data_IF_166408790552
#
_entry.id   IF_166408790552
#
_cell.length_a   1.000
_cell.length_b   1.000
_cell.length_c   1.000
_cell.angle_alpha   90.00
_cell.angle_beta   90.00
_cell.angle_gamma   90.00
#
_symmetry.space_group_name_H-M   'P 1'
#
loop_
_entity.id
_entity.type
_entity.pdbx_description
1 polymer ?
#
# COMPACT_ATOMS: atom_id res chain seq x y z
N UNK A 1 5.29 -2.80 -63.17
CA UNK A 1 5.96 -4.31 -63.83
C UNK A 1 7.60 -3.56 -63.60
N UNK A 2 8.16 -4.31 -62.68
CA UNK A 2 9.20 -4.43 -62.34
C UNK A 2 10.34 -4.46 -64.04
N UNK A 3 11.87 -3.86 -63.87
CA UNK A 3 12.45 -4.71 -64.92
C UNK A 3 12.40 -6.20 -64.81
N UNK A 4 12.54 -6.98 -63.89
CA UNK A 4 12.27 -8.22 -63.51
C UNK A 4 11.39 -9.18 -64.32
N UNK A 5 10.40 -9.02 -64.22
CA UNK A 5 8.52 -9.26 -64.13
C UNK A 5 9.03 -8.98 -65.86
N UNK A 6 9.43 -8.05 -66.25
CA UNK A 6 9.57 -7.46 -68.20
C UNK A 6 10.22 -8.81 -68.42
N UNK A 7 11.75 -8.98 -68.06
CA UNK A 7 12.74 -10.29 -68.76
C UNK A 7 12.66 -11.40 -68.06
N UNK A 8 11.27 -11.91 -67.22
CA UNK A 8 10.98 -12.64 -67.05
C UNK A 8 9.72 -13.31 -68.26
N UNK A 9 8.76 -12.40 -68.20
CA UNK A 9 7.95 -12.85 -69.39
C UNK A 9 8.56 -12.95 -70.83
N UNK A 10 9.73 -11.85 -71.03
CA UNK A 10 10.34 -11.99 -72.51
C UNK A 10 10.64 -13.26 -73.05
N UNK A 11 11.81 -13.74 -71.99
CA UNK A 11 12.36 -14.89 -71.72
C UNK A 11 11.54 -15.84 -71.68
N UNK A 12 10.40 -16.19 -70.94
CA UNK A 12 8.87 -17.22 -71.19
C UNK A 12 8.38 -16.78 -72.78
N UNK A 13 8.03 -16.14 -73.36
CA UNK A 13 7.66 -15.45 -74.57
C UNK A 13 8.59 -15.83 -75.71
N UNK A 14 10.13 -15.92 -75.58
CA UNK A 14 11.20 -16.09 -76.04
C UNK A 14 11.81 -17.30 -76.90
N UNK A 15 11.43 -17.78 -75.62
CA UNK A 15 11.89 -19.29 -75.13
C UNK A 15 11.40 -20.77 -76.29
N UNK A 16 10.01 -20.49 -76.14
CA UNK A 16 9.62 -21.45 -77.26
C UNK A 16 9.59 -21.06 -78.44
N UNK A 17 10.19 -19.18 -78.99
CA UNK A 17 9.89 -19.14 -79.96
C UNK A 17 10.32 -19.82 -81.23
N UNK A 18 11.69 -20.16 -81.23
CA UNK A 18 12.62 -21.17 -82.03
C UNK A 18 12.12 -22.38 -82.62
N UNK A 19 11.80 -22.64 -81.47
CA UNK A 19 10.78 -24.03 -82.00
C UNK A 19 9.44 -23.80 -82.28
N UNK A 20 8.88 -23.17 -82.31
CA UNK A 20 7.37 -22.63 -83.13
C UNK A 20 7.51 -21.71 -84.48
N UNK A 21 8.85 -21.39 -84.65
CA UNK A 21 9.40 -20.76 -86.04
C UNK A 21 9.33 -21.95 -86.80
N UNK A 22 10.53 -23.11 -86.25
CA UNK A 22 10.82 -24.06 -87.18
C UNK A 22 9.73 -25.01 -87.14
N UNK A 23 8.81 -25.21 -86.26
CA UNK A 23 7.10 -26.12 -86.40
C UNK A 23 6.52 -25.36 -87.67
N UNK A 24 6.36 -23.91 -87.76
CA UNK A 24 5.86 -23.16 -88.50
C UNK A 24 6.56 -23.37 -90.17
N UNK A 25 8.05 -22.94 -90.25
CA UNK A 25 8.15 -23.32 -91.46
C UNK A 25 8.30 -24.69 -91.73
N UNK A 26 8.62 -25.58 -91.48
CA UNK A 26 8.54 -27.36 -91.20
C UNK A 26 6.70 -27.43 -92.14
N UNK A 27 5.60 -26.92 -91.39
CA UNK A 27 4.46 -26.85 -92.25
C UNK A 27 4.15 -26.36 -93.03
N UNK A 28 4.91 -24.74 -93.06
CA UNK A 28 4.51 -24.09 -94.92
C UNK A 28 5.36 -24.42 -95.35
N UNK A 29 6.27 -25.00 -95.47
CA UNK A 29 7.17 -25.78 -96.46
C UNK A 29 6.60 -26.86 -96.97
N UNK A 30 5.97 -27.57 -95.97
CA UNK A 30 5.77 -28.91 -96.65
C UNK A 30 4.38 -29.41 -97.25
N UNK A 31 4.01 -30.48 -98.27
CA UNK A 31 3.27 -30.31 -99.27
C UNK A 31 1.77 -30.58 -98.84
N UNK A 32 1.78 -30.02 -97.64
CA UNK A 32 0.13 -30.25 -96.69
C UNK A 32 -1.15 -29.54 -97.61
N UNK A 33 -1.97 -30.07 -97.19
CA UNK A 33 -3.86 -29.07 -97.60
C UNK A 33 -3.94 -28.07 -96.77
N UNK A 34 -4.31 -27.17 -97.41
CA UNK A 34 -4.40 -25.62 -97.13
C UNK A 34 -5.24 -25.58 -95.48
N UNK A 35 -6.25 -26.50 -95.68
CA UNK A 35 -6.74 -27.00 -94.11
C UNK A 35 -6.20 -27.08 -92.85
N UNK A 36 -5.28 -28.38 -92.89
CA UNK A 36 -4.38 -28.54 -92.18
C UNK A 36 -3.34 -27.47 -91.71
N UNK A 37 -3.05 -26.95 -92.40
CA UNK A 37 -1.52 -26.26 -92.77
C UNK A 37 -2.50 -24.87 -91.44
N UNK A 38 -3.50 -24.36 -91.73
CA UNK A 38 -4.43 -23.40 -91.01
C UNK A 38 -4.57 -23.67 -89.86
N UNK A 39 -5.27 -25.31 -89.10
CA UNK A 39 -5.50 -25.79 -88.25
C UNK A 39 -5.03 -25.92 -87.17
N UNK A 40 -3.50 -26.56 -87.64
CA UNK A 40 -2.02 -26.65 -86.92
C UNK A 40 -1.44 -25.36 -86.51
N UNK A 41 -1.80 -24.38 -87.12
CA UNK A 41 -0.92 -22.79 -87.17
C UNK A 41 -1.99 -22.17 -85.55
N UNK A 42 -2.90 -22.18 -85.69
CA UNK A 42 -3.52 -21.46 -84.60
C UNK A 42 -3.56 -22.46 -83.17
N UNK A 43 -3.58 -23.93 -83.51
CA UNK A 43 -2.77 -24.78 -82.44
C UNK A 43 -1.89 -24.45 -81.76
N UNK A 44 -0.94 -24.48 -82.11
CA UNK A 44 0.11 -24.20 -82.08
C UNK A 44 0.27 -22.51 -80.89
N UNK A 45 -0.63 -21.35 -81.85
CA UNK A 45 -0.48 -20.37 -81.29
C UNK A 45 -1.12 -20.32 -80.19
N UNK A 46 -2.72 -21.10 -80.12
CA UNK A 46 -2.98 -21.34 -79.01
C UNK A 46 -2.54 -21.99 -77.55
N UNK A 47 -1.74 -22.82 -78.03
CA UNK A 47 -0.73 -23.65 -76.88
C UNK A 47 0.28 -22.66 -76.14
N UNK A 48 0.80 -22.11 -77.07
CA UNK A 48 1.79 -21.22 -76.88
C UNK A 48 1.55 -20.51 -75.95
N UNK A 49 0.17 -19.15 -76.14
CA UNK A 49 -0.50 -18.15 -75.38
C UNK A 49 -0.62 -19.27 -73.77
N UNK A 50 -1.64 -20.26 -74.07
CA UNK A 50 -2.19 -20.84 -72.62
C UNK A 50 -0.65 -21.34 -71.97
N UNK A 51 0.23 -21.44 -72.68
CA UNK A 51 1.67 -21.70 -71.79
C UNK A 51 2.52 -20.66 -71.12
N UNK A 52 1.97 -19.69 -71.65
CA UNK A 52 2.89 -18.22 -71.41
C UNK A 52 2.04 -17.81 -70.28
N UNK A 53 0.36 -17.74 -70.51
CA UNK A 53 -0.05 -17.43 -69.51
C UNK A 53 0.21 -18.28 -67.76
N UNK A 54 0.09 -19.79 -68.43
CA UNK A 54 0.25 -20.95 -67.14
C UNK A 54 1.56 -20.13 -66.34
N UNK A 55 2.87 -19.69 -67.06
CA UNK A 55 4.15 -19.31 -66.30
C UNK A 55 3.93 -18.23 -66.25
N UNK A 56 3.23 -17.32 -66.59
CA UNK A 56 3.01 -15.87 -65.55
C UNK A 56 1.99 -15.72 -64.25
N UNK A 57 1.30 -17.11 -64.09
CA UNK A 57 0.13 -17.46 -63.24
C UNK A 57 1.01 -18.23 -62.19
N UNK A 58 1.99 -19.27 -62.66
CA UNK A 58 2.49 -19.66 -61.71
C UNK A 58 4.07 -18.99 -61.28
N UNK A 59 4.59 -18.06 -61.64
CA UNK A 59 5.96 -17.77 -61.07
C UNK A 59 5.71 -16.08 -60.68
N UNK A 60 4.91 -15.22 -61.51
CA UNK A 60 5.16 -13.87 -61.16
C UNK A 60 3.71 -13.62 -59.88
N UNK A 61 2.80 -14.18 -60.26
CA UNK A 61 1.81 -13.82 -59.16
C UNK A 61 2.38 -14.10 -57.94
N UNK A 62 2.79 -15.22 -56.96
CA UNK A 62 3.45 -15.73 -56.02
C UNK A 62 4.77 -14.41 -55.73
N UNK A 63 5.81 -14.21 -56.63
CA UNK A 63 6.76 -12.97 -56.09
C UNK A 63 6.29 -11.73 -56.17
N UNK A 64 5.47 -11.21 -57.03
CA UNK A 64 4.61 -10.17 -56.26
C UNK A 64 3.78 -9.79 -54.99
N UNK A 65 3.20 -11.16 -54.66
CA UNK A 65 2.74 -11.36 -53.45
C UNK A 65 3.72 -11.26 -52.41
N UNK A 66 4.84 -12.05 -52.00
CA UNK A 66 5.89 -12.14 -51.09
C UNK A 66 6.52 -10.45 -51.43
N UNK A 67 6.36 -9.68 -52.31
CA UNK A 67 6.90 -8.15 -52.53
C UNK A 67 5.97 -7.42 -51.64
N UNK A 68 4.70 -7.88 -52.08
CA UNK A 68 3.34 -6.90 -50.97
C UNK A 68 3.50 -7.11 -49.49
N UNK A 69 3.56 -8.72 -49.21
CA UNK A 69 3.54 -9.14 -47.81
C UNK A 69 5.03 -8.53 -47.75
N UNK A 70 5.95 -7.64 -47.66
CA UNK A 70 7.47 -7.57 -47.46
C UNK A 70 7.37 -5.93 -47.07
N UNK A 71 6.58 -5.57 -48.27
CA UNK A 71 5.82 -3.92 -48.46
C UNK A 71 5.18 -3.64 -46.77
N UNK A 72 4.15 -4.56 -46.86
CA UNK A 72 2.93 -4.85 -45.79
C UNK A 72 4.48 -4.54 -44.67
N UNK A 73 5.16 -5.27 -44.23
CA UNK A 73 6.06 -5.74 -42.91
C UNK A 73 6.69 -4.39 -42.58
N UNK A 74 7.31 -3.96 -43.81
CA UNK A 74 7.61 -2.41 -43.49
C UNK A 74 7.47 -1.27 -42.85
N UNK A 75 5.63 -1.57 -43.29
CA UNK A 75 4.29 -0.46 -42.59
C UNK A 75 4.03 -1.04 -41.53
N UNK A 76 4.05 -2.21 -40.94
CA UNK A 76 3.78 -2.54 -39.61
C UNK A 76 2.04 -3.30 -39.94
N UNK A 77 2.19 -3.87 -40.91
CA UNK A 77 0.94 -4.09 -41.34
C UNK A 77 1.61 -5.60 -41.38
N UNK A 78 0.90 -6.66 -40.30
CA UNK A 78 1.05 -7.78 -39.87
C UNK A 78 -0.84 -8.27 -40.47
N UNK A 79 -1.43 -7.83 -41.16
CA UNK A 79 -2.60 -8.57 -40.44
C UNK A 79 -2.93 -9.47 -42.33
N UNK A 80 -1.77 -9.10 -43.06
CA UNK A 80 -1.72 -9.42 -44.58
C UNK A 80 -1.45 -11.16 -45.08
N UNK A 81 -1.99 -12.55 -45.47
CA UNK A 81 -1.59 -13.43 -45.69
C UNK A 81 -1.49 -14.20 -46.86
N UNK A 82 -0.89 -14.84 -47.57
CA UNK A 82 -0.53 -15.42 -48.24
C UNK A 82 -1.41 -16.77 -48.38
N UNK A 83 -2.68 -16.88 -49.61
CA UNK A 83 -4.15 -17.79 -49.08
C UNK A 83 -3.29 -19.18 -49.63
N UNK A 84 -2.29 -19.41 -50.81
CA UNK A 84 -2.06 -20.11 -51.69
C UNK A 84 -0.53 -20.85 -51.30
N UNK A 85 -0.13 -21.07 -50.61
CA UNK A 85 1.28 -22.06 -50.04
C UNK A 85 1.40 -23.57 -50.47
N UNK A 86 1.64 -24.00 -51.62
CA UNK A 86 1.44 -25.24 -51.73
C UNK A 86 3.21 -25.52 -51.47
N UNK A 87 3.25 -26.59 -50.74
CA UNK A 87 4.37 -27.61 -49.72
C UNK A 87 5.06 -27.46 -50.54
N UNK A 88 5.01 -27.93 -52.03
CA UNK A 88 6.02 -29.02 -53.05
C UNK A 88 6.59 -27.99 -53.97
N UNK A 89 6.74 -26.53 -54.10
CA UNK A 89 7.28 -25.74 -54.51
C UNK A 89 7.98 -24.86 -53.68
N UNK A 90 9.18 -24.32 -54.23
CA UNK A 90 10.00 -23.49 -52.76
C UNK A 90 9.24 -21.78 -53.03
N UNK A 91 8.74 -21.43 -53.91
CA UNK A 91 7.84 -20.02 -53.89
C UNK A 91 6.83 -20.44 -52.65
N UNK A 92 6.32 -21.57 -52.25
CA UNK A 92 5.30 -22.16 -51.73
C UNK A 92 5.19 -22.13 -50.22
N UNK A 93 6.60 -22.83 -49.79
CA UNK A 93 7.75 -22.94 -48.73
C UNK A 93 7.92 -21.42 -48.31
N UNK A 94 8.65 -20.63 -48.97
CA UNK A 94 8.89 -19.16 -48.99
C UNK A 94 7.99 -18.54 -48.08
N UNK A 95 6.30 -18.62 -48.89
CA UNK A 95 5.63 -18.26 -48.63
C UNK A 95 4.73 -18.32 -47.44
N UNK A 96 4.74 -20.00 -46.84
CA UNK A 96 4.45 -20.35 -45.50
C UNK A 96 5.47 -19.78 -44.24
N UNK A 97 6.86 -19.84 -44.57
CA UNK A 97 7.42 -19.02 -43.85
C UNK A 97 7.26 -17.48 -43.85
N UNK A 98 6.75 -16.70 -44.92
CA UNK A 98 6.81 -15.62 -44.63
C UNK A 98 5.76 -15.72 -43.38
N UNK A 99 3.96 -16.10 -43.83
CA UNK A 99 3.39 -15.75 -42.97
C UNK A 99 3.19 -16.42 -41.49
N UNK A 100 4.58 -17.48 -41.49
CA UNK A 100 4.56 -18.23 -40.03
C UNK A 100 5.31 -16.96 -39.29
N UNK A 101 6.29 -16.46 -40.20
CA UNK A 101 6.95 -14.68 -39.34
C UNK A 101 6.06 -13.80 -39.34
N UNK A 102 5.17 -13.50 -39.66
CA UNK A 102 3.98 -12.40 -39.92
C UNK A 102 2.94 -12.69 -38.75
N UNK A 103 3.19 -13.90 -38.71
CA UNK A 103 1.30 -14.51 -37.13
C UNK A 103 2.92 -14.43 -36.10
N UNK A 104 4.01 -14.72 -35.95
CA UNK A 104 4.80 -14.42 -34.82
C UNK A 104 4.95 -12.45 -34.04
N UNK A 105 5.53 -12.21 -35.51
CA UNK A 105 5.43 -10.52 -35.51
C UNK A 105 4.02 -9.91 -35.17
N UNK A 106 2.63 -10.49 -35.52
CA UNK A 106 1.44 -10.19 -34.85
C UNK A 106 1.76 -10.06 -33.46
N UNK A 107 1.43 -11.19 -33.04
CA UNK A 107 1.63 -12.08 -31.28
C UNK A 107 2.52 -11.19 -30.72
N UNK A 108 3.55 -11.00 -30.81
CA UNK A 108 5.15 -10.00 -30.38
C UNK A 108 4.13 -9.00 -30.13
N UNK A 109 3.27 -8.30 -31.18
CA UNK A 109 3.05 -7.02 -31.09
C UNK A 109 1.63 -6.81 -30.14
N UNK A 110 0.83 -8.15 -30.91
CA UNK A 110 -0.54 -7.87 -29.59
C UNK A 110 -0.02 -8.09 -28.21
N UNK A 111 0.77 -8.91 -27.98
CA UNK A 111 1.40 -9.56 -26.52
C UNK A 111 2.13 -7.81 -26.14
N UNK A 112 2.72 -7.23 -26.72
CA UNK A 112 3.22 -5.40 -26.29
C UNK A 112 1.97 -4.60 -25.93
N UNK A 113 0.98 -4.71 -26.90
CA UNK A 113 0.41 -3.77 -26.55
C UNK A 113 -1.03 -4.54 -24.95
N UNK A 114 -1.35 -5.46 -25.09
CA UNK A 114 -1.81 -5.65 -23.84
C UNK A 114 -1.22 -5.67 -22.52
N UNK A 115 0.47 -6.13 -22.50
CA UNK A 115 1.13 -5.86 -21.66
C UNK A 115 1.14 -4.30 -21.14
N UNK A 116 1.28 -3.29 -22.07
CA UNK A 116 1.32 -1.78 -21.97
C UNK A 116 -0.27 -1.53 -21.31
N UNK A 117 -1.00 -1.78 -22.21
CA UNK A 117 -2.34 -1.95 -22.35
C UNK A 117 -2.74 -2.16 -20.36
N UNK A 118 -2.33 -3.07 -20.12
CA UNK A 118 -2.30 -3.86 -18.44
C UNK A 118 -1.24 -3.12 -17.59
N UNK A 119 -0.28 -2.69 -17.84
CA UNK A 119 0.41 -1.78 -17.04
C UNK A 119 0.14 -0.25 -16.82
N UNK A 120 -0.78 0.24 -18.04
CA UNK A 120 -1.63 1.97 -17.90
C UNK A 120 -2.75 1.23 -17.02
N UNK A 121 -3.62 0.27 -17.05
CA UNK A 121 -4.55 0.60 -16.24
C UNK A 121 -4.12 0.27 -14.73
N UNK A 122 -3.45 -0.63 -14.42
CA UNK A 122 -2.78 -0.71 -13.22
C UNK A 122 -2.29 0.30 -12.19
N UNK A 123 -1.60 1.21 -13.14
CA UNK A 123 -1.02 2.68 -12.77
C UNK A 123 -1.99 3.80 -13.04
N UNK A 124 -3.11 3.40 -13.05
CA UNK A 124 -4.47 4.48 -13.07
C UNK A 124 -5.30 3.93 -11.97
N UNK A 125 -5.08 2.66 -11.40
CA UNK A 125 -5.85 2.24 -10.33
C UNK A 125 -5.47 2.06 -9.05
N UNK A 126 -3.64 2.89 -9.42
CA UNK A 126 -2.96 2.51 -7.83
C UNK A 126 -3.26 3.85 -6.92
N UNK A 127 -3.37 4.26 -5.87
CA UNK A 127 -3.57 5.82 -5.41
C UNK A 127 -2.31 5.83 -4.93
N UNK A 128 -1.21 5.81 -5.89
CA UNK A 128 0.24 6.23 -5.47
C UNK A 128 0.75 7.29 -6.60
N UNK A 129 1.04 8.16 -6.16
CA UNK A 129 1.63 9.33 -7.58
C UNK A 129 3.25 8.90 -7.71
N UNK A 130 3.00 8.97 -9.49
CA UNK A 130 4.42 8.54 -9.58
C UNK A 130 5.12 9.37 -11.14
N UNK A 131 6.41 9.98 -10.42
CA UNK A 131 6.85 10.48 -11.33
C UNK A 131 8.10 10.49 -11.94
N UNK A 132 8.63 10.29 -13.41
CA UNK A 132 9.86 10.36 -14.28
C UNK A 132 10.39 11.09 -14.50
N UNK A 133 11.65 11.35 -14.56
CA UNK A 133 12.50 12.52 -14.35
C UNK A 133 13.75 11.66 -15.23
N UNK A 134 14.49 12.92 -16.08
CA UNK A 134 15.39 12.60 -16.88
C UNK A 134 17.00 12.96 -15.98
N UNK A 135 17.95 13.07 -16.63
CA UNK A 135 19.53 13.69 -16.06
C UNK A 135 19.32 15.12 -15.30
N UNK A 136 18.66 16.01 -16.28
CA UNK A 136 18.40 17.52 -15.83
C UNK A 136 17.33 17.41 -14.82
N UNK A 137 16.60 16.22 -14.22
CA UNK A 137 15.58 16.51 -13.40
C UNK A 137 14.35 17.42 -13.61
N UNK A 138 14.39 16.57 -15.27
CA UNK A 138 12.68 17.51 -15.74
C UNK A 138 12.05 16.27 -16.11
N UNK A 139 10.61 16.53 -15.64
CA UNK A 139 9.34 15.42 -15.75
C UNK A 139 9.20 15.54 -17.01
N UNK A 140 9.27 13.71 -17.29
CA UNK A 140 9.18 12.87 -18.30
C UNK A 140 7.89 12.25 -18.54
N UNK A 141 7.71 11.73 -17.55
CA UNK A 141 6.52 10.58 -17.45
C UNK A 141 5.47 11.21 -15.58
N UNK A 142 4.13 11.21 -16.02
CA UNK A 142 3.15 11.60 -14.39
C UNK A 142 2.21 10.22 -14.51
N UNK A 143 1.75 9.82 -14.10
CA UNK A 143 0.70 8.96 -13.64
C UNK A 143 -0.85 9.64 -13.55
N UNK A 144 -2.00 9.63 -13.59
CA UNK A 144 -3.25 10.30 -13.55
C UNK A 144 -3.10 10.73 -11.77
N UNK A 145 -2.61 9.67 -10.46
CA UNK A 145 -2.53 10.04 -9.24
C UNK A 145 -1.78 11.26 -9.59
N UNK A 146 -0.55 11.51 -10.22
CA UNK A 146 0.45 12.54 -9.98
C UNK A 146 0.23 13.77 -10.76
N UNK A 147 -0.81 13.91 -11.49
CA UNK A 147 -1.71 14.84 -11.99
C UNK A 147 -2.72 15.53 -11.37
N UNK A 148 -3.66 14.15 -10.64
CA UNK A 148 -4.45 14.81 -9.50
C UNK A 148 -3.65 15.51 -8.48
N UNK A 149 -2.62 15.25 -7.87
CA UNK A 149 -1.93 15.30 -6.75
C UNK A 149 -1.57 17.22 -7.09
N UNK A 150 -0.57 17.44 -8.39
CA UNK A 150 -0.24 18.68 -8.58
C UNK A 150 -1.36 19.55 -9.38
N UNK A 151 -2.38 18.49 -9.66
CA UNK A 151 -3.87 19.96 -10.12
C UNK A 151 -2.95 20.25 -11.32
N UNK A 152 -2.92 19.58 -12.19
CA UNK A 152 -2.37 20.16 -13.79
C UNK A 152 -2.42 18.95 -14.57
N UNK A 153 -2.66 18.70 -16.04
CA UNK A 153 -2.39 17.60 -16.66
C UNK A 153 -1.40 17.32 -17.22
N UNK A 154 -0.64 16.53 -17.68
CA UNK A 154 0.31 15.90 -18.18
C UNK A 154 1.03 16.76 -19.31
N UNK A 155 0.46 16.87 -20.19
CA UNK A 155 1.00 17.88 -20.96
C UNK A 155 1.35 19.12 -20.72
N UNK A 156 1.42 19.74 -19.49
CA UNK A 156 1.65 21.13 -19.04
C UNK A 156 2.57 20.94 -18.19
N UNK A 157 2.53 19.35 -17.59
CA UNK A 157 3.86 19.53 -16.28
C UNK A 157 5.06 18.70 -16.98
N UNK A 158 5.04 17.81 -18.20
CA UNK A 158 5.81 17.48 -18.80
C UNK A 158 6.94 18.59 -19.45
N UNK A 159 8.27 18.75 -19.23
CA UNK A 159 9.27 19.54 -19.38
C UNK A 159 9.73 20.72 -18.40
N UNK A 160 9.11 20.32 -17.37
CA UNK A 160 9.37 21.18 -16.17
C UNK A 160 10.09 20.42 -15.00
N UNK A 161 11.44 20.84 -14.68
CA UNK A 161 11.83 20.65 -13.97
C UNK A 161 11.24 20.22 -12.16
N UNK A 162 11.85 19.31 -11.51
CA UNK A 162 11.39 18.74 -9.87
C UNK A 162 11.32 20.00 -8.71
N UNK A 163 12.17 21.25 -9.45
CA UNK A 163 12.40 22.42 -8.18
C UNK A 163 10.93 23.15 -9.19
N UNK A 164 10.60 23.69 -10.03
CA UNK A 164 9.02 24.02 -10.44
C UNK A 164 8.24 23.20 -10.12
N UNK A 165 7.95 21.87 -9.62
CA UNK A 165 6.92 21.39 -9.40
C UNK A 165 7.09 20.87 -7.70
N UNK A 166 7.97 21.86 -6.91
CA UNK A 166 7.70 21.36 -5.70
C UNK A 166 8.14 19.95 -5.07
N UNK A 167 9.01 19.78 -6.28
CA UNK A 167 9.53 17.58 -5.83
C UNK A 167 11.11 17.72 -6.08
N UNK A 168 11.83 18.57 -5.63
CA UNK A 168 13.45 18.80 -5.80
C UNK A 168 14.10 17.64 -4.46
N UNK A 169 13.00 17.61 -3.49
CA UNK A 169 13.22 17.49 -2.47
C UNK A 169 13.09 15.94 -2.10
N UNK A 170 12.29 15.62 -3.02
CA UNK A 170 12.05 13.86 -3.31
C UNK A 170 13.16 13.43 -3.88
N UNK A 171 13.91 14.34 -4.61
CA UNK A 171 15.00 13.42 -5.68
C UNK A 171 16.14 13.49 -4.75
N UNK A 172 16.30 13.98 -3.55
CA UNK A 172 17.38 14.04 -2.08
C UNK A 172 17.71 13.09 -1.50
N UNK A 173 18.53 12.73 -1.13
CA UNK A 173 18.64 12.02 0.43
C UNK A 173 18.72 10.43 0.07
N UNK A 174 18.09 9.67 1.17
CA UNK A 174 18.42 8.13 0.99
C UNK A 174 17.12 8.03 1.05
N UNK A 175 16.43 7.13 0.62
CA UNK A 175 14.86 6.40 0.10
C UNK A 175 15.04 5.01 0.38
N UNK A 176 13.80 4.24 1.13
CA UNK A 176 12.72 5.18 1.47
C UNK A 176 12.64 5.86 2.65
N UNK A 177 11.83 7.39 2.23
CA UNK A 177 11.87 7.69 3.44
C UNK A 177 10.49 8.70 3.64
N UNK A 178 10.33 8.93 5.35
CA UNK A 178 9.02 10.31 5.08
C UNK A 178 9.47 11.56 4.80
N UNK A 179 8.52 12.01 4.18
CA UNK A 179 8.55 13.71 4.10
C UNK A 179 7.22 14.63 4.17
N UNK A 180 7.42 15.38 4.50
CA UNK A 180 6.28 16.47 4.80
C UNK A 180 5.69 17.29 3.70
N UNK A 181 5.16 17.11 2.70
CA UNK A 181 5.00 17.77 1.80
C UNK A 181 3.69 18.66 1.64
N UNK A 182 3.72 19.74 1.07
CA UNK A 182 2.51 20.85 0.58
C UNK A 182 2.33 20.54 -0.51
N UNK A 183 0.79 19.97 -0.86
CA UNK A 183 0.54 20.14 -2.72
C UNK A 183 -0.76 20.59 -2.35
N UNK A 184 -0.84 21.63 -3.91
CA UNK A 184 -2.27 22.82 -3.27
C UNK A 184 -2.67 23.14 -2.01
N UNK A 185 -2.23 23.26 -1.38
CA UNK A 185 -2.17 24.41 0.30
C UNK A 185 -1.98 23.11 0.98
N UNK A 186 -2.54 22.10 0.85
CA UNK A 186 -2.75 21.21 2.09
C UNK A 186 -1.56 20.05 2.10
N UNK A 187 -0.97 20.57 3.59
CA UNK A 187 0.02 19.55 4.19
C UNK A 187 -0.36 18.13 4.00
N UNK A 188 0.56 16.91 3.95
CA UNK A 188 0.80 15.85 4.08
C UNK A 188 2.10 14.99 4.13
N UNK A 189 1.80 13.93 4.89
CA UNK A 189 2.86 13.29 5.00
C UNK A 189 3.38 12.59 4.26
N UNK A 190 4.27 12.30 3.32
CA UNK A 190 4.06 11.58 2.29
C UNK A 190 5.55 10.67 2.65
N UNK A 191 5.14 8.81 2.08
CA UNK A 191 6.71 8.04 2.25
C UNK A 191 7.02 8.27 0.43
N UNK A 192 8.33 8.38 0.58
CA UNK A 192 8.88 8.27 -0.77
C UNK A 192 10.05 7.38 -0.85
N UNK A 193 9.53 6.78 -2.63
CA UNK A 193 10.72 5.85 -2.75
C UNK A 193 10.94 6.17 -3.85
N UNK A 194 12.23 6.26 -4.41
CA UNK A 194 13.14 6.10 -5.44
C UNK A 194 13.44 4.91 -6.12
N UNK A 195 13.49 4.44 -7.46
CA UNK A 195 13.56 3.48 -8.08
C UNK A 195 14.94 4.07 -9.45
N UNK A 196 16.14 4.00 -9.72
CA UNK A 196 16.25 4.40 -11.13
C UNK A 196 16.23 2.98 -12.59
N UNK A 197 16.51 3.61 -13.47
CA UNK A 197 16.17 2.67 -15.01
C UNK A 197 16.96 3.42 -16.31
N UNK A 198 17.43 2.88 -16.95
CA UNK A 198 17.74 3.38 -18.20
C UNK A 198 16.77 3.24 -19.61
N UNK A 199 16.34 3.95 -20.20
CA UNK A 199 15.57 4.67 -21.35
C UNK A 199 16.64 5.15 -22.66
N UNK A 200 16.70 4.46 -23.65
CA UNK A 200 18.19 4.40 -24.46
C UNK A 200 19.62 4.84 -24.06
N UNK A 201 19.65 4.17 -23.39
CA UNK A 201 21.21 4.11 -22.30
C UNK A 201 21.31 5.38 -21.87
N UNK A 202 20.43 5.98 -21.55
CA UNK A 202 20.35 7.43 -20.47
C UNK A 202 19.83 6.99 -19.21
N UNK A 203 20.74 7.14 -18.44
CA UNK A 203 19.98 7.04 -16.62
C UNK A 203 18.51 8.02 -16.93
N UNK A 204 17.50 7.82 -16.33
CA UNK A 204 16.47 8.37 -15.44
C UNK A 204 15.96 7.75 -14.07
N UNK A 205 15.16 8.28 -13.39
CA UNK A 205 14.93 8.58 -12.40
C UNK A 205 13.71 8.74 -12.26
N UNK A 206 13.12 7.35 -10.97
CA UNK A 206 11.45 7.78 -10.92
C UNK A 206 11.43 7.80 -9.29
N UNK A 207 10.60 8.56 -8.58
CA UNK A 207 9.65 8.94 -7.66
C UNK A 207 8.52 8.22 -7.63
N UNK A 208 8.17 7.85 -6.23
CA UNK A 208 6.88 7.34 -5.66
C UNK A 208 6.78 8.04 -4.89
N UNK A 209 5.32 8.91 -4.65
CA UNK A 209 4.69 9.01 -3.29
C UNK A 209 3.28 8.73 -3.09
N UNK A 210 3.68 8.05 -1.86
CA UNK A 210 2.43 7.44 -1.26
C UNK A 210 1.57 8.57 -0.15
N UNK A 211 0.30 9.10 0.31
CA UNK A 211 0.07 9.57 1.29
C UNK A 211 -0.63 8.49 2.55
N UNK A 212 0.63 8.28 3.06
CA UNK A 212 0.55 7.67 4.41
C UNK A 212 -0.38 8.44 5.63
N UNK A 213 -0.79 9.83 5.49
CA UNK A 213 -1.23 10.21 6.83
C UNK A 213 -3.29 10.07 6.27
N UNK A 214 -3.59 9.79 5.00
CA UNK A 214 -4.80 9.25 5.19
C UNK A 214 -5.05 7.71 5.87
N UNK A 215 -4.30 6.53 5.44
CA UNK A 215 -4.49 5.51 6.26
C UNK A 215 -4.75 6.28 8.40
N UNK A 216 -3.80 7.05 8.36
CA UNK A 216 -3.85 7.13 10.16
C UNK A 216 -4.57 7.98 10.25
N UNK A 217 -5.43 8.82 9.49
CA UNK A 217 -6.34 10.07 10.00
C UNK A 217 -7.82 9.16 9.88
N UNK A 218 -7.92 8.25 9.20
CA UNK A 218 -8.94 6.98 9.18
C UNK A 218 -9.21 5.98 10.41
N UNK A 219 -7.79 5.58 11.11
CA UNK A 219 -7.90 4.69 12.25
C UNK A 219 -7.71 5.38 13.54
N UNK A 220 -7.08 7.09 13.84
CA UNK A 220 -7.71 8.25 14.30
C UNK A 220 -8.98 7.96 14.73
N UNK A 221 -9.94 8.50 13.44
CA UNK A 221 -11.11 8.28 13.39
C UNK A 221 -12.06 7.59 13.92
N UNK A 222 -11.77 6.36 13.47
CA UNK A 222 -12.23 5.94 14.01
C UNK A 222 -12.19 5.11 16.02
N UNK A 223 -10.83 5.39 15.85
CA UNK A 223 -10.94 6.15 17.50
C UNK A 223 -10.82 6.52 18.39
N UNK A 224 -11.38 7.53 17.83
CA UNK A 224 -12.13 8.94 18.08
C UNK A 224 -13.56 8.63 18.53
N UNK A 225 -14.39 7.95 17.20
CA UNK A 225 -15.82 7.50 17.69
C UNK A 225 -15.77 6.54 18.77
N UNK A 226 -14.95 5.20 18.81
CA UNK A 226 -14.97 4.46 19.89
C UNK A 226 -15.11 5.29 21.15
N UNK A 227 -14.14 6.41 20.95
CA UNK A 227 -13.84 7.22 22.46
C UNK A 227 -15.49 7.57 23.01
N UNK A 228 -15.52 8.70 21.52
CA UNK A 228 -17.24 9.59 21.67
C UNK A 228 -17.95 8.81 22.30
N UNK A 229 -17.85 7.37 21.53
CA UNK A 229 -19.52 6.44 22.32
C UNK A 229 -19.10 5.99 23.49
N UNK A 230 -18.19 5.31 23.96
CA UNK A 230 -17.50 5.10 25.63
C UNK A 230 -17.92 6.27 26.56
N UNK A 231 -17.43 7.77 26.48
CA UNK A 231 -17.79 9.13 26.85
C UNK A 231 -19.41 9.08 26.87
N UNK A 232 -19.72 8.84 25.70
CA UNK A 232 -20.97 9.15 25.86
C UNK A 232 -22.32 8.32 26.87
N UNK A 233 -21.98 6.99 26.96
CA UNK A 233 -22.40 5.57 27.98
C UNK A 233 -22.07 6.53 29.10
N UNK A 234 -20.97 6.53 29.84
CA UNK A 234 -20.42 6.64 31.07
C UNK A 234 -21.31 8.23 31.54
N UNK A 235 -21.37 9.15 30.76
CA UNK A 235 -22.28 10.49 31.33
C UNK A 235 -23.59 10.40 31.05
N UNK A 236 -24.07 9.52 30.19
CA UNK A 236 -25.32 9.27 30.25
C UNK A 236 -25.89 8.71 31.82
N UNK A 237 -25.03 7.14 32.20
CA UNK A 237 -25.00 6.71 32.64
C UNK A 237 -25.15 7.14 34.41
N UNK A 238 -24.19 8.12 34.02
CA UNK A 238 -23.99 9.04 35.85
C UNK A 238 -25.06 10.00 36.03
N UNK A 239 -25.56 10.87 35.02
CA UNK A 239 -25.95 11.87 34.59
C UNK A 239 -27.49 11.48 34.74
N UNK A 240 -28.17 10.74 33.95
CA UNK A 240 -30.03 9.84 34.10
C UNK A 240 -30.25 9.66 35.38
N UNK A 241 -29.77 8.82 35.79
CA UNK A 241 -29.90 8.88 37.44
C UNK A 241 -29.84 9.72 38.29
N UNK A 242 -28.74 10.59 38.35
CA UNK A 242 -29.03 11.82 39.41
C UNK A 242 -30.07 12.65 39.11
N UNK A 243 -30.44 12.67 37.81
CA UNK A 243 -31.89 13.85 37.42
C UNK A 243 -32.90 12.68 37.66
N UNK A 244 -33.06 11.68 37.62
CA UNK A 244 -34.37 10.57 38.43
C UNK A 244 -34.35 10.72 39.91
N UNK A 245 -33.59 10.66 40.65
CA UNK A 245 -33.66 10.58 42.19
C UNK A 245 -34.01 11.96 42.44
N UNK A 246 -33.16 13.11 41.67
CA UNK A 246 -33.19 14.83 42.06
C UNK A 246 -34.78 15.27 41.63
N UNK A 247 -35.51 14.56 40.86
CA UNK A 247 -36.57 14.78 40.86
C UNK A 247 -37.82 13.77 41.40
N UNK A 248 -37.12 12.66 42.20
CA UNK A 248 -37.69 12.17 43.52
C UNK A 248 -37.79 12.80 44.87
N UNK A 249 -36.24 12.85 45.01
CA UNK A 249 -36.72 13.70 45.92
C UNK A 249 -37.41 15.15 46.09
N UNK A 250 -37.32 16.01 44.75
CA UNK A 250 -38.44 17.03 44.82
C UNK A 250 -39.92 17.08 44.42
N UNK A 251 -40.22 15.52 44.67
CA UNK A 251 -41.53 15.12 44.45
C UNK A 251 -42.27 14.86 45.93
N UNK A 252 -40.78 14.10 46.89
CA UNK A 252 -40.60 13.91 48.51
C UNK A 252 -41.01 15.35 49.09
N UNK A 253 -39.81 16.18 49.00
CA UNK A 253 -40.38 17.24 49.26
C UNK A 253 -41.59 18.11 49.21
N UNK A 254 -42.29 18.31 47.94
CA UNK A 254 -43.44 18.74 47.55
C UNK A 254 -44.61 18.40 48.04
N UNK A 255 -44.17 17.04 48.75
CA UNK A 255 -45.19 16.00 49.32
C UNK A 255 -45.46 15.92 50.86
N UNK A 256 -44.24 16.55 51.31
CA UNK A 256 -43.86 16.42 52.51
C UNK A 256 -44.70 16.38 53.75
N UNK A 257 -45.21 15.44 54.73
CA UNK A 257 -46.14 15.10 55.59
C UNK A 257 -45.68 16.25 57.02
N UNK A 258 -47.07 16.97 57.78
CA UNK A 258 -46.98 17.61 58.75
C UNK A 258 -46.61 16.97 60.26
N UNK A 259 -46.62 15.58 60.51
CA UNK A 259 -46.43 15.40 61.55
C UNK A 259 -44.61 14.94 61.52
N UNK A 260 -44.37 14.51 63.19
CA UNK A 260 -43.14 14.75 63.64
C UNK A 260 -41.92 13.39 63.58
N UNK A 261 -43.09 12.47 63.07
CA UNK A 261 -42.45 10.94 62.82
C UNK A 261 -42.29 10.92 61.30
N UNK A 262 -43.30 11.21 60.39
CA UNK A 262 -42.65 11.07 58.99
C UNK A 262 -42.11 12.05 58.43
N UNK A 263 -41.80 13.50 59.16
CA UNK A 263 -40.68 14.13 59.03
C UNK A 263 -39.07 13.28 59.13
N UNK A 264 -38.99 12.23 60.32
CA UNK A 264 -37.88 11.60 60.30
C UNK A 264 -37.23 10.53 59.10
N UNK A 265 -38.46 9.84 58.61
CA UNK A 265 -38.43 9.05 57.25
C UNK A 265 -38.08 9.97 56.35
N UNK A 266 -39.04 11.20 55.88
CA UNK A 266 -38.55 12.32 54.81
C UNK A 266 -36.98 12.66 54.62
N UNK A 267 -36.71 12.86 56.20
CA UNK A 267 -35.48 13.29 56.06
C UNK A 267 -33.78 11.69 55.78
N UNK A 268 -34.67 11.00 56.10
CA UNK A 268 -33.50 9.57 56.11
C UNK A 268 -33.74 9.50 54.33
N UNK A 269 -34.85 9.32 53.61
CA UNK A 269 -34.83 9.07 52.48
C UNK A 269 -33.99 10.42 51.59
N UNK A 270 -34.22 11.52 51.85
CA UNK A 270 -33.50 12.86 51.24
C UNK A 270 -32.00 12.36 51.80
N UNK A 271 -31.43 11.98 52.53
CA UNK A 271 -29.85 11.68 53.06
C UNK A 271 -29.76 10.74 51.77
N UNK A 272 -30.15 9.35 52.14
CA UNK A 272 -29.92 8.48 51.15
C UNK A 272 -29.98 9.25 49.48
N UNK A 273 -30.72 9.55 49.38
CA UNK A 273 -31.12 10.12 47.67
C UNK A 273 -29.90 10.93 47.22
N UNK A 274 -29.26 11.72 48.15
CA UNK A 274 -28.49 13.19 48.24
C UNK A 274 -27.11 12.19 48.37
N UNK A 275 -26.82 11.20 49.27
CA UNK A 275 -25.67 10.33 49.27
C UNK A 275 -25.27 9.79 47.25
N UNK A 276 -26.46 8.79 47.06
CA UNK A 276 -26.20 8.17 45.91
C UNK A 276 -26.04 9.66 44.33
N UNK A 277 -26.43 10.49 44.61
CA UNK A 277 -26.25 11.96 43.69
C UNK A 277 -24.93 12.01 43.86
N UNK A 278 -24.55 12.09 45.37
CA UNK A 278 -22.86 12.53 45.38
C UNK A 278 -21.82 11.65 45.00
N UNK A 279 -22.51 10.24 45.29
CA UNK A 279 -21.14 9.11 44.79
C UNK A 279 -21.55 8.76 43.48
N UNK A 280 -22.41 9.49 42.20
CA UNK A 280 -22.31 9.25 41.54
C UNK A 280 -21.59 10.31 40.53
N UNK A 281 -21.75 11.59 41.25
CA UNK A 281 -21.14 12.77 40.74
C UNK A 281 -20.03 12.92 40.97
N UNK A 282 -19.56 12.27 42.21
CA UNK A 282 -17.51 12.24 42.50
C UNK A 282 -17.04 10.73 41.10
N UNK A 283 -17.75 9.76 41.50
CA UNK A 283 -17.84 8.73 39.87
C UNK A 283 -17.11 9.54 39.10
N UNK A 284 -17.96 10.14 38.14
CA UNK A 284 -18.40 11.23 37.28
C UNK A 284 -17.14 11.73 36.79
N UNK A 285 -16.94 12.37 37.91
CA UNK A 285 -15.57 13.64 37.63
C UNK A 285 -14.12 12.73 37.50
N UNK A 286 -14.14 11.81 38.64
CA UNK A 286 -12.81 10.66 38.70
C UNK A 286 -12.45 10.53 36.90
N UNK A 287 -13.91 9.64 36.19
CA UNK A 287 -13.66 9.24 35.12
C UNK A 287 -13.17 10.51 34.40
N UNK A 288 -13.58 11.73 34.13
CA UNK A 288 -13.44 13.06 33.21
C UNK A 288 -12.33 13.12 33.90
N UNK A 289 -11.53 13.34 34.99
CA UNK A 289 -10.38 13.66 35.28
C UNK A 289 -9.24 12.51 34.72
N UNK A 290 -9.38 11.64 35.01
CA UNK A 290 -8.80 10.07 34.13
C UNK A 290 -9.02 10.48 32.73
N UNK A 291 -9.70 10.45 31.91
CA UNK A 291 -9.81 10.78 30.68
C UNK A 291 -9.00 12.11 30.31
N UNK A 292 -9.13 13.47 31.17
CA UNK A 292 -8.45 14.28 30.55
C UNK A 292 -6.74 13.57 30.63
N UNK A 293 -6.52 12.81 31.54
CA UNK A 293 -4.69 12.65 31.23
C UNK A 293 -4.51 11.92 30.42
N UNK A 294 -5.61 10.59 30.10
CA UNK A 294 -5.39 10.35 28.73
C UNK A 294 -5.28 11.28 27.62
N UNK A 295 -6.03 12.10 27.09
CA UNK A 295 -5.80 12.59 25.71
C UNK A 295 -5.46 13.79 25.79
N UNK A 296 -4.65 14.25 26.76
CA UNK A 296 -3.92 15.47 26.76
C UNK A 296 -2.09 15.39 27.76
N UNK A 297 -1.97 13.98 27.19
CA UNK A 297 -0.79 13.90 27.35
C UNK A 297 0.27 14.95 26.45
N UNK A 298 0.86 15.78 27.46
CA UNK A 298 1.85 16.81 26.56
C UNK A 298 3.09 15.99 26.05
N UNK A 299 3.72 16.82 25.09
CA UNK A 299 5.04 16.01 24.29
C UNK A 299 5.75 16.28 25.54
N UNK A 300 6.73 15.17 25.23
CA UNK A 300 8.07 15.02 26.16
C UNK A 300 8.99 15.76 26.48
N UNK A 301 9.23 15.98 27.86
CA UNK A 301 10.49 17.74 27.96
C UNK A 301 11.55 16.64 28.13
N UNK A 302 12.57 16.27 26.96
CA UNK A 302 13.71 15.61 27.53
C UNK A 302 14.69 16.05 27.74
N UNK A 303 15.07 15.06 28.91
CA UNK A 303 16.22 15.35 29.50
C UNK A 303 17.23 14.39 29.81
N UNK A 304 18.55 14.27 30.37
CA UNK A 304 19.73 13.76 31.21
C UNK A 304 18.36 12.99 32.23
N UNK A 305 18.75 11.47 32.46
CA UNK A 305 17.59 10.76 33.40
C UNK A 305 19.01 9.76 33.58
N UNK A 306 19.27 9.24 34.69
CA UNK A 306 20.11 8.11 35.21
C UNK A 306 18.73 7.45 35.77
N UNK A 307 18.98 6.36 35.05
CA UNK A 307 18.52 5.08 35.68
C UNK A 307 18.17 4.59 36.44
N UNK A 308 19.85 4.47 37.30
CA UNK A 308 19.65 3.49 39.08
C UNK A 308 18.61 4.79 39.68
N UNK A 309 19.12 6.18 39.43
CA UNK A 309 18.87 7.06 40.60
C UNK A 309 16.88 7.25 40.32
N UNK A 310 16.20 6.91 38.96
CA UNK A 310 15.12 7.17 38.57
C UNK A 310 14.36 5.79 39.09
N UNK A 311 15.08 4.75 38.98
CA UNK A 311 14.46 3.48 39.44
C UNK A 311 14.19 3.09 40.92
N UNK A 312 15.11 3.54 41.86
CA UNK A 312 15.58 3.81 43.50
C UNK A 312 14.19 4.67 43.93
N UNK A 313 14.32 5.95 43.18
CA UNK A 313 13.58 7.22 43.48
C UNK A 313 11.98 6.51 43.57
N UNK A 314 11.47 6.00 41.97
CA UNK A 314 10.17 5.38 42.06
C UNK A 314 9.62 4.32 43.41
N UNK A 315 10.60 3.10 42.93
CA UNK A 315 10.61 2.45 44.07
C UNK A 315 10.22 2.33 45.53
N UNK A 316 10.51 3.31 46.33
CA UNK A 316 10.79 4.39 47.23
C UNK A 316 9.40 4.31 48.21
N UNK A 317 8.63 4.95 46.84
CA UNK A 317 7.02 5.83 46.92
C UNK A 317 6.62 4.21 46.82
N UNK A 318 6.57 3.16 46.83
CA UNK A 318 5.41 2.22 47.46
C UNK A 318 6.36 1.91 48.96
N UNK A 319 5.27 1.23 49.59
CA UNK A 319 5.75 1.17 51.34
C UNK A 319 4.71 -0.06 51.53
N UNK A 320 4.11 -0.53 50.72
CA UNK A 320 2.89 -2.08 50.91
C UNK A 320 3.90 -3.01 51.21
N UNK A 321 4.69 -3.69 50.19
CA UNK A 321 5.81 -4.34 49.52
C UNK A 321 7.02 -4.41 49.72
N UNK A 322 7.68 -4.73 50.31
CA UNK A 322 9.12 -4.58 49.57
C UNK A 322 10.02 -5.11 47.97
N UNK A 323 10.22 -3.84 46.89
CA UNK A 323 10.12 -3.90 45.88
C UNK A 323 11.65 -4.24 46.16
N UNK A 324 12.44 -5.69 45.29
CA UNK A 324 13.65 -5.77 45.44
C UNK A 324 13.97 -5.30 43.74
N UNK A 325 15.37 -4.35 44.21
CA UNK A 325 15.95 -3.42 42.64
C UNK A 325 17.43 -4.99 42.34
N UNK A 326 17.27 -5.34 41.28
CA UNK A 326 18.49 -5.51 40.24
C UNK A 326 18.99 -4.69 39.51
N UNK A 327 19.70 -4.36 40.47
CA UNK A 327 20.35 -3.26 39.30
C UNK A 327 21.27 -3.71 38.14
N UNK A 328 20.94 -3.20 37.00
CA UNK A 328 21.75 -3.16 35.52
C UNK A 328 22.94 -2.15 35.32
N UNK A 329 23.51 -2.42 34.28
CA UNK A 329 24.85 -1.62 33.70
C UNK A 329 24.11 0.11 33.93
N UNK A 330 25.25 0.84 34.67
CA UNK A 330 24.63 2.38 34.87
C UNK A 330 24.49 2.82 33.29
N UNK A 331 23.55 3.45 33.24
CA UNK A 331 22.97 4.31 32.43
C UNK A 331 22.34 5.35 32.05
N UNK A 332 22.32 6.02 31.36
CA UNK A 332 21.92 7.78 31.37
C UNK A 332 20.52 7.67 30.22
N UNK A 333 19.52 8.03 30.24
CA UNK A 333 18.86 7.95 28.86
C UNK A 333 18.07 9.42 29.07
N UNK A 334 17.96 10.11 27.40
CA UNK A 334 17.70 11.24 27.12
C UNK A 334 15.92 11.06 26.96
N UNK A 335 15.00 11.44 28.27
CA UNK A 335 13.48 11.17 28.73
C UNK A 335 12.85 12.04 28.91
N UNK A 336 12.08 12.11 29.21
CA UNK A 336 11.06 13.16 30.08
C UNK A 336 11.35 12.29 31.57
N UNK A 337 11.67 12.71 32.77
CA UNK A 337 11.65 12.01 34.28
C UNK A 337 10.50 12.06 34.27
N UNK A 338 9.72 12.79 34.83
CA UNK A 338 8.53 12.99 35.50
C UNK A 338 7.11 11.97 34.56
N UNK A 339 7.15 12.09 32.98
CA UNK A 339 6.28 11.02 32.27
C UNK A 339 6.79 9.44 32.67
N UNK A 340 8.09 9.07 33.14
CA UNK A 340 8.76 7.69 32.96
C UNK A 340 8.67 7.56 34.94
N UNK A 341 8.25 8.41 35.44
CA UNK A 341 7.83 8.28 36.84
C UNK A 341 6.42 7.94 36.31
N UNK A 342 5.82 8.84 36.57
CA UNK A 342 4.36 8.08 36.28
C UNK A 342 4.58 6.81 35.50
N UNK A 343 4.77 6.49 34.48
CA UNK A 343 4.90 5.13 34.20
C UNK A 343 4.92 4.01 35.03
N UNK A 344 6.44 4.33 35.70
CA UNK A 344 6.90 3.11 36.54
C UNK A 344 6.33 3.11 37.92
N UNK A 345 5.78 3.90 38.31
CA UNK A 345 4.90 4.20 39.23
C UNK A 345 3.80 3.35 39.38
N UNK A 346 3.07 3.69 37.61
CA UNK A 346 1.85 2.91 37.12
C UNK A 346 1.60 1.08 37.44
N UNK A 347 3.39 1.11 36.83
CA UNK A 347 3.83 -0.57 36.70
C UNK A 347 4.06 -1.32 37.84
N UNK A 348 4.57 -0.09 39.01
CA UNK A 348 4.83 -1.36 40.42
C UNK A 348 4.01 -1.10 41.21
N UNK A 349 2.71 -0.48 41.17
CA UNK A 349 1.83 -0.61 41.96
C UNK A 349 0.55 -1.58 40.98
N UNK A 350 0.87 -1.48 39.93
CA UNK A 350 0.24 -2.92 38.94
C UNK A 350 0.22 -4.19 39.68
N UNK A 351 1.99 -4.38 39.29
CA UNK A 351 2.69 -5.74 40.20
C UNK A 351 2.39 -5.91 41.43
N UNK A 352 2.28 -4.73 42.26
CA UNK A 352 1.92 -4.50 43.91
C UNK A 352 0.60 -5.42 44.22
N UNK A 353 -0.37 -4.80 43.36
CA UNK A 353 -1.55 -5.35 43.67
C UNK A 353 -1.98 -6.94 43.25
N UNK A 354 -1.56 -7.07 42.27
CA UNK A 354 -1.34 -8.15 41.90
C UNK A 354 -0.20 -9.45 43.20
N UNK A 355 0.94 -9.26 43.40
CA UNK A 355 1.24 -10.11 44.12
C UNK A 355 0.72 -9.96 46.13
N UNK A 356 0.03 -8.70 46.12
CA UNK A 356 -0.42 -9.03 47.65
C UNK A 356 -1.80 -9.79 47.97
N UNK A 357 -2.40 -10.38 46.52
CA UNK A 357 -3.38 -11.32 46.47
C UNK A 357 -2.59 -12.71 46.50
N UNK A 358 -1.57 -12.64 46.61
CA UNK A 358 -0.64 -14.02 46.36
C UNK A 358 -0.25 -14.01 47.74
N UNK A 359 0.52 -13.24 48.21
CA UNK A 359 1.55 -12.97 49.43
C UNK A 359 2.97 -12.72 48.88
N UNK A 360 3.28 -12.86 47.54
CA UNK A 360 4.04 -13.08 46.73
C UNK A 360 5.10 -11.70 45.90
N UNK A 361 5.88 -11.47 45.76
CA UNK A 361 7.13 -10.61 45.85
C UNK A 361 6.98 -9.67 43.97
N UNK A 362 7.88 -8.62 44.35
CA UNK A 362 7.66 -7.69 43.13
C UNK A 362 9.40 -7.51 42.70
N UNK A 363 9.99 -7.27 41.71
CA UNK A 363 11.26 -6.78 41.30
C UNK A 363 11.40 -6.05 40.11
N UNK A 364 12.27 -5.25 40.15
CA UNK A 364 12.13 -4.14 38.91
C UNK A 364 14.05 -4.53 38.79
N UNK A 365 14.06 -4.65 37.31
CA UNK A 365 15.72 -5.18 36.75
C UNK A 365 15.64 -4.24 35.16
N UNK A 366 16.95 -4.27 35.31
CA UNK A 366 17.01 -3.81 33.81
C UNK A 366 18.28 -4.18 33.05
N UNK A 367 18.51 -3.84 31.35
CA UNK A 367 19.54 -4.40 31.04
C UNK A 367 19.63 -3.25 30.08
N UNK A 368 20.82 -3.53 29.08
CA UNK A 368 21.18 -2.40 28.09
C UNK A 368 21.93 -3.84 27.49
N UNK A 369 21.43 -3.79 25.83
CA UNK A 369 21.58 -4.27 24.81
C UNK A 369 22.21 -3.54 23.63
N UNK A 370 23.50 -3.01 22.97
CA UNK A 370 23.52 -2.38 21.84
C UNK A 370 22.79 -1.07 21.85
N UNK A 371 22.26 -0.71 21.23
CA UNK A 371 21.07 0.73 21.36
C UNK A 371 19.86 0.60 22.11
N UNK A 372 19.70 -0.15 22.80
CA UNK A 372 18.52 -0.53 23.30
C UNK A 372 18.69 -1.04 24.87
N UNK A 373 17.68 0.06 25.58
CA UNK A 373 17.16 -0.21 27.15
C UNK A 373 16.12 -1.03 27.25
N UNK A 374 16.21 -2.18 28.39
CA UNK A 374 15.02 -2.94 28.44
C UNK A 374 15.08 -2.64 30.03
N UNK A 375 14.16 -1.98 30.84
CA UNK A 375 13.39 -2.10 31.88
C UNK A 375 12.52 -3.69 32.15
N UNK A 376 12.42 -4.16 33.10
CA UNK A 376 11.42 -5.05 34.01
C UNK A 376 10.94 -5.22 34.98
N UNK A 377 9.30 -5.44 35.16
CA UNK A 377 9.03 -5.38 36.80
C UNK A 377 8.00 -6.69 36.90
N UNK A 378 9.06 -7.43 37.42
CA UNK A 378 8.27 -8.67 37.40
C UNK A 378 7.62 -8.64 38.91
N UNK A 379 6.26 -9.56 38.61
CA UNK A 379 5.15 -9.93 39.82
C UNK A 379 5.02 -11.28 40.40
N UNK A 380 4.64 -11.55 41.50
CA UNK A 380 4.14 -12.93 41.60
C UNK A 380 2.90 -13.19 41.92
N UNK A 381 2.06 -12.35 40.61
CA UNK A 381 0.95 -12.53 41.03
C UNK A 381 -0.02 -13.69 40.53
N UNK A 382 -1.06 -13.61 40.42
CA UNK A 382 -2.01 -14.48 39.63
C UNK A 382 -1.38 -15.07 38.37
N UNK A 383 -0.59 -13.80 37.41
CA UNK A 383 -0.67 -13.61 35.97
C UNK A 383 -2.28 -13.10 35.14
N UNK A 384 -1.26 -12.81 34.11
CA UNK A 384 -2.50 -12.47 32.93
C UNK A 384 -3.85 -13.63 32.55
N UNK A 385 -4.52 -12.92 32.41
CA UNK A 385 -5.55 -13.82 31.44
C UNK A 385 -5.47 -14.36 30.06
N UNK A 386 -5.80 -15.29 29.28
CA UNK A 386 -5.80 -15.31 28.07
C UNK A 386 -6.13 -14.92 26.98
N UNK A 387 -7.06 -14.20 27.40
CA UNK A 387 -8.26 -13.33 26.46
C UNK A 387 -7.87 -11.87 26.94
N UNK A 388 -7.21 -11.22 27.56
CA UNK A 388 -7.78 -10.00 27.95
C UNK A 388 -6.86 -8.76 27.48
N UNK A 389 -7.92 -7.58 26.81
CA UNK A 389 -7.35 -6.92 25.90
C UNK A 389 -7.20 -5.90 27.02
N UNK A 390 -5.90 -5.95 27.69
CA UNK A 390 -5.10 -5.15 28.90
C UNK A 390 -5.01 -3.62 28.51
N UNK A 391 -4.93 -3.58 27.51
CA UNK A 391 -4.78 -2.24 27.06
C UNK A 391 -5.71 -1.58 26.60
N UNK A 392 -7.36 -1.74 26.66
CA UNK A 392 -8.00 -0.89 26.08
C UNK A 392 -8.41 -0.05 27.42
N UNK A 393 -8.51 1.46 26.95
CA UNK A 393 -8.79 2.16 28.27
C UNK A 393 -9.96 1.43 29.01
N UNK A 394 -10.42 1.85 29.83
CA UNK A 394 -11.09 1.97 31.07
C UNK A 394 -11.21 0.16 31.41
N UNK A 395 -10.60 -0.62 30.69
CA UNK A 395 -10.69 -2.34 31.12
C UNK A 395 -10.08 -2.17 32.59
N UNK A 396 -10.68 -2.70 33.56
CA UNK A 396 -10.01 -2.77 34.71
C UNK A 396 -10.90 -3.74 35.38
N UNK A 397 -10.31 -5.03 36.20
CA UNK A 397 -10.88 -6.25 37.39
C UNK A 397 -11.00 -5.25 38.54
N UNK A 398 -10.41 -4.53 38.67
CA UNK A 398 -10.09 -4.07 40.39
C UNK A 398 -11.00 -2.68 40.54
N UNK A 399 -12.00 -2.81 41.96
CA UNK A 399 -13.03 -2.09 42.17
C UNK A 399 -11.82 -0.51 42.62
N UNK A 400 -12.85 0.26 42.24
CA UNK A 400 -12.04 1.75 41.91
C UNK A 400 -10.99 2.08 41.21
N UNK A 401 -10.62 1.02 40.21
CA UNK A 401 -9.94 1.34 39.26
C UNK A 401 -10.05 2.29 38.10
N UNK A 402 -9.75 2.67 37.49
CA UNK A 402 -9.49 3.55 36.10
C UNK A 402 -9.68 3.13 34.66
N UNK A 403 -8.94 1.86 34.79
CA UNK A 403 -8.41 1.18 33.92
C UNK A 403 -7.72 1.98 32.92
N UNK A 404 -7.11 3.04 32.98
CA UNK A 404 -6.48 3.95 32.62
C UNK A 404 -4.96 4.24 32.69
N UNK A 405 -4.53 3.70 33.48
CA UNK A 405 -3.34 3.50 33.96
C UNK A 405 -2.04 2.71 33.05
N UNK A 406 -2.76 1.48 32.32
CA UNK A 406 -1.49 0.49 31.42
C UNK A 406 -1.98 0.98 29.96
N UNK A 407 -2.92 1.87 29.61
CA UNK A 407 -2.88 2.95 28.43
C UNK A 407 -1.72 3.71 28.44
N UNK A 408 -1.86 4.93 29.16
CA UNK A 408 -1.28 5.84 29.57
C UNK A 408 0.51 5.63 29.91
N UNK A 409 0.68 4.63 30.31
CA UNK A 409 1.94 3.91 30.34
C UNK A 409 2.58 3.57 29.06
N UNK A 410 1.86 2.86 28.18
CA UNK A 410 2.25 2.64 26.64
C UNK A 410 2.11 3.87 26.06
N UNK A 411 1.18 5.10 26.09
CA UNK A 411 1.63 6.17 25.42
C UNK A 411 2.53 6.56 25.98
N UNK A 412 3.44 6.84 27.03
CA UNK A 412 4.18 7.35 27.72
C UNK A 412 5.51 6.50 27.17
N UNK A 413 5.85 5.38 26.71
CA UNK A 413 6.67 4.47 26.26
C UNK A 413 6.22 4.82 25.01
N UNK A 414 5.58 5.18 23.96
CA UNK A 414 5.21 5.51 21.98
C UNK A 414 6.23 6.56 21.95
N UNK A 415 5.63 7.76 22.99
CA UNK A 415 6.13 9.07 23.12
C UNK A 415 7.39 9.16 23.18
N UNK A 416 8.17 8.24 23.93
CA UNK A 416 9.71 8.22 23.87
C UNK A 416 10.74 7.58 22.80
N UNK A 417 9.92 6.82 22.27
CA UNK A 417 10.19 5.88 20.70
C UNK A 417 10.49 4.65 21.17
N UNK A 418 9.41 4.01 22.20
CA UNK A 418 9.78 2.54 23.13
C UNK A 418 8.61 2.18 23.07
N UNK A 419 8.72 0.73 23.67
CA UNK A 419 7.01 0.03 23.82
C UNK A 419 6.96 -0.74 24.98
N UNK A 420 5.85 -0.86 25.43
CA UNK A 420 5.61 -1.48 26.53
C UNK A 420 4.85 -2.62 26.22
N UNK A 421 5.06 -4.27 26.85
CA UNK A 421 4.71 -5.14 26.55
C UNK A 421 4.32 -5.76 28.25
N UNK A 422 2.99 -6.80 27.70
CA UNK A 422 3.18 -7.23 29.34
C UNK A 422 2.75 -9.28 28.68
N UNK A 423 3.35 -9.78 29.66
CA UNK A 423 3.60 -11.16 29.43
C UNK A 423 3.70 -12.13 30.57
N UNK A 424 2.74 -13.29 30.35
CA UNK A 424 2.93 -13.95 31.78
C UNK A 424 4.36 -14.66 31.92
N UNK A 425 5.43 -14.74 33.09
CA UNK A 425 6.27 -15.40 33.25
C UNK A 425 6.55 -16.91 33.06
N UNK A 426 7.40 -17.02 32.34
CA UNK A 426 7.67 -18.55 31.97
C UNK A 426 8.06 -19.74 32.79
N UNK A 427 8.95 -18.86 33.66
CA UNK A 427 9.33 -19.51 34.70
C UNK A 427 8.63 -20.09 36.12
N UNK A 428 7.67 -18.98 36.60
CA UNK A 428 6.99 -18.83 38.01
C UNK A 428 5.73 -18.49 37.40
N UNK A 429 4.91 -18.13 38.22
CA UNK A 429 3.07 -17.87 38.55
C UNK A 429 3.66 -15.84 38.74
N UNK A 430 3.06 -15.30 37.49
CA UNK A 430 3.01 -13.68 37.81
C UNK A 430 3.16 -13.45 36.20
N UNK A 431 3.58 -11.86 36.17
CA UNK A 431 3.24 -11.09 35.57
C UNK A 431 5.17 -10.16 34.79
N UNK A 432 5.29 -10.19 33.66
CA UNK A 432 6.23 -9.33 33.14
C UNK A 432 5.83 -8.26 32.45
N UNK A 433 6.26 -6.67 33.17
CA UNK A 433 5.87 -5.97 32.19
C UNK A 433 7.15 -5.65 31.96
N UNK A 434 7.31 -5.31 30.16
CA UNK A 434 8.81 -4.61 29.83
C UNK A 434 8.70 -3.78 29.14
N UNK A 435 9.17 -2.89 29.24
CA UNK A 435 9.75 -1.04 29.00
C UNK A 435 10.55 -1.53 28.20
N UNK A 436 10.91 -1.13 26.93
CA UNK A 436 12.20 -1.03 25.68
C UNK A 436 12.04 0.56 25.38
N UNK A 437 13.22 1.12 25.55
CA UNK A 437 13.95 2.33 25.00
C UNK A 437 14.41 2.10 24.24
N UNK A 438 14.79 3.25 23.16
CA UNK A 438 16.30 3.73 22.38
C UNK A 438 17.28 4.64 23.28
N UNK A 439 18.29 3.98 22.84
CA UNK A 439 19.22 5.00 24.10
C UNK A 439 20.05 6.25 23.34
#
# INVERSE_FOLDING_TARGET
MSSHERQVVRLALLSPLPGLVVALWLLWSGGYQASVRWTLTVLLIACWLILATMLREKVIRPLQTLSNMLAAIREQDYSLRARQANEDDALGLAMMELNALMDELRSRRLGALEATSLLRRVMAEIDVAVFAFDEADTLQVVNATGEHLLGDAAEHLQGRTATQLGLAECLRGDAPRTIDLAFRGQRARWEVRRGAFRQDGRPHQFVVLADVSRALREEESLAWQRLVRVLGHEINNSITPIKSLSERLQHLLQRAPQGDESRGELREDLERGLGVISGRSEALSRFLASYTKLVRLPPPRLGAVDVGAWVNRTVRLENRIAVEVVAGPPVTLHVDGDQLDQLLINLIRNAVDASTETGGGVRVRWTVSGARFRLVVDDDGLGLPETANLFVPFFTTKQGGTGIGLVLSRQIAEAHGGSLALLNRQDARGCEAVLTLSL
#
